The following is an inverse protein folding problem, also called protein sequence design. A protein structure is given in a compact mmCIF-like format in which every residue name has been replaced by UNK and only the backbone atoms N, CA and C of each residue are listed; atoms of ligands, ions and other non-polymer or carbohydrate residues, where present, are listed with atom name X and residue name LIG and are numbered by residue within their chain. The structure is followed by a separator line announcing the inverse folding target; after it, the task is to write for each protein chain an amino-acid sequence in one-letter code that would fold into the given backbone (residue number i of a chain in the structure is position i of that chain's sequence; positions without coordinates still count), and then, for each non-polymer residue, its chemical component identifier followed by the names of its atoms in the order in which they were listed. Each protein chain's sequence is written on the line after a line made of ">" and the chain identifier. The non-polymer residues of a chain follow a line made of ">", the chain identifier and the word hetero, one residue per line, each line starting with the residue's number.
data_IF_596579309198
#
_entry.id   IF_596579309198
#
_cell.length_a   1.000
_cell.length_b   1.000
_cell.length_c   1.000
_cell.angle_alpha   90.00
_cell.angle_beta   90.00
_cell.angle_gamma   90.00
#
_symmetry.space_group_name_H-M   'P 1'
#
loop_
_entity.id
_entity.type
_entity.pdbx_description
1 polymer ?
#
# COMPACT_ATOMS: atom_id res chain seq x y z
N UNK A 1 -12.66 26.37 2.64
CA UNK A 1 -11.14 26.28 2.70
C UNK A 1 -11.28 25.18 4.37
N UNK A 2 -11.31 23.84 3.71
CA UNK A 2 -11.08 22.95 4.70
C UNK A 2 -9.92 23.55 6.12
N UNK A 3 -10.17 23.83 7.27
CA UNK A 3 -9.07 23.95 8.18
C UNK A 3 -8.36 22.74 8.06
N UNK A 4 -6.70 23.19 8.01
CA UNK A 4 -5.93 21.99 7.61
C UNK A 4 -5.52 21.99 9.89
N UNK A 5 -5.87 21.14 10.37
CA UNK A 5 -5.44 20.26 11.01
C UNK A 5 -3.95 19.95 11.77
N UNK A 6 -3.72 20.71 12.28
CA UNK A 6 -2.00 20.83 12.99
C UNK A 6 -2.28 19.96 13.90
N UNK A 7 -1.57 18.96 14.18
CA UNK A 7 -0.92 18.23 15.31
C UNK A 7 -0.01 17.85 16.01
N UNK A 8 0.41 17.13 17.10
CA UNK A 8 1.62 17.54 17.55
C UNK A 8 2.53 15.75 18.38
N UNK A 9 1.50 14.94 17.64
CA UNK A 9 1.60 14.12 17.77
C UNK A 9 1.17 13.03 16.99
N UNK A 10 1.36 11.72 16.75
CA UNK A 10 1.12 10.67 16.01
C UNK A 10 -0.17 10.19 16.16
N UNK A 11 -1.01 10.24 14.92
CA UNK A 11 -2.61 9.91 14.77
C UNK A 11 -2.43 8.37 15.55
N UNK A 12 -3.80 8.34 16.45
CA UNK A 12 -3.97 6.72 17.31
C UNK A 12 -5.86 7.00 16.48
N UNK A 13 -5.88 6.17 18.29
CA UNK A 13 -7.45 6.43 17.93
C UNK A 13 -8.22 7.97 17.91
N UNK A 14 -7.49 8.60 18.44
CA UNK A 14 -7.71 9.93 18.42
C UNK A 14 -6.88 10.70 18.08
N UNK A 15 -7.64 11.76 17.63
CA UNK A 15 -6.72 12.88 17.41
C UNK A 15 -6.59 14.27 18.27
N UNK A 16 -5.69 14.89 18.70
CA UNK A 16 -5.98 16.20 19.61
C UNK A 16 -5.73 17.31 18.86
N UNK A 17 -6.82 18.66 18.71
CA UNK A 17 -6.49 19.88 17.73
C UNK A 17 -6.81 20.64 18.68
N UNK A 18 -6.50 21.57 19.33
CA UNK A 18 -6.26 22.59 19.92
C UNK A 18 -7.18 21.95 21.43
N UNK A 19 -6.73 20.92 21.74
CA UNK A 19 -6.89 20.76 23.36
C UNK A 19 -8.69 20.04 22.74
N UNK A 20 -9.05 19.76 22.10
CA UNK A 20 -10.60 18.90 21.19
C UNK A 20 -9.52 17.99 20.65
N UNK A 21 -10.03 16.61 21.23
CA UNK A 21 -10.31 15.45 21.11
C UNK A 21 -11.12 14.43 20.08
N UNK A 22 -10.69 14.07 18.71
CA UNK A 22 -12.10 13.85 17.24
C UNK A 22 -11.34 12.24 17.76
N UNK A 23 -12.22 11.36 17.10
CA UNK A 23 -12.11 10.07 16.46
C UNK A 23 -11.38 10.13 14.98
N UNK A 24 -10.93 9.54 15.33
CA UNK A 24 -9.88 9.39 13.90
C UNK A 24 -10.35 8.36 13.19
N UNK A 25 -10.85 8.68 12.43
CA UNK A 25 -10.97 7.18 10.71
C UNK A 25 -10.48 7.45 9.73
N UNK A 26 -8.92 7.80 9.84
CA UNK A 26 -8.32 8.30 8.62
C UNK A 26 -6.84 7.83 8.45
N UNK A 27 -5.71 8.09 7.92
CA UNK A 27 -4.86 7.69 7.21
C UNK A 27 -4.65 6.27 6.73
N UNK A 28 -3.88 5.56 6.29
CA UNK A 28 -3.31 4.16 6.62
C UNK A 28 -2.62 2.98 6.95
N UNK A 29 -2.19 3.16 8.77
CA UNK A 29 -2.13 2.86 9.50
C UNK A 29 -2.60 1.08 9.83
N UNK A 30 -3.08 1.01 8.81
CA UNK A 30 -3.88 -0.28 9.14
C UNK A 30 -4.17 -1.14 10.58
N UNK A 31 -2.93 -1.53 10.46
CA UNK A 31 -2.29 -2.39 11.99
C UNK A 31 -2.43 -1.81 13.12
N UNK A 32 -2.28 -0.73 13.12
CA UNK A 32 -2.19 0.39 14.12
C UNK A 32 -0.80 0.28 14.77
N UNK A 33 0.00 -0.73 14.29
CA UNK A 33 1.92 -1.29 14.78
C UNK A 33 2.45 0.53 15.40
N UNK A 34 2.72 1.49 14.61
CA UNK A 34 3.19 2.52 15.37
C UNK A 34 3.05 2.96 16.54
N UNK A 35 1.78 3.02 16.74
CA UNK A 35 1.01 3.37 18.25
C UNK A 35 0.86 2.35 19.23
N UNK A 36 1.34 0.89 18.78
CA UNK A 36 1.33 -0.12 20.26
C UNK A 36 2.42 0.07 21.13
N UNK A 37 2.47 -0.06 22.13
CA UNK A 37 3.30 0.41 22.88
C UNK A 37 4.55 -0.80 22.87
N UNK A 38 3.94 -2.09 23.00
CA UNK A 38 4.95 -3.22 22.83
C UNK A 38 5.73 -3.34 21.68
N UNK A 39 5.16 -2.80 20.20
CA UNK A 39 5.97 -2.46 18.91
C UNK A 39 7.04 -1.61 19.13
N UNK A 40 6.50 -0.45 19.78
CA UNK A 40 7.51 0.51 20.00
C UNK A 40 8.58 0.29 20.91
N UNK A 41 8.92 -0.91 21.97
CA UNK A 41 10.06 -1.12 22.93
C UNK A 41 10.52 -2.29 22.13
N UNK A 42 10.08 -2.62 20.85
CA UNK A 42 11.36 -3.70 20.31
C UNK A 42 12.14 -3.02 19.43
N UNK A 43 11.07 -1.86 18.79
CA UNK A 43 11.99 -0.94 18.36
C UNK A 43 12.93 -0.26 19.06
N UNK A 44 13.06 0.21 19.92
CA UNK A 44 13.87 0.88 21.11
C UNK A 44 15.01 -0.13 21.38
N UNK A 45 14.65 -1.51 21.39
CA UNK A 45 15.59 -2.28 21.43
C UNK A 45 16.30 -2.74 20.39
N UNK A 46 16.20 -2.41 19.38
CA UNK A 46 16.40 -2.52 17.96
C UNK A 46 17.18 -1.32 17.88
N UNK A 47 16.89 -0.63 17.56
CA UNK A 47 17.50 0.77 17.60
C UNK A 47 19.04 0.80 18.77
N UNK A 48 19.00 0.15 20.06
CA UNK A 48 19.68 -0.33 20.97
C UNK A 48 21.31 -0.59 19.67
N UNK A 49 20.56 -2.04 19.23
CA UNK A 49 21.32 -2.90 18.47
C UNK A 49 22.15 -2.26 17.45
N UNK A 50 21.30 -1.69 16.35
CA UNK A 50 21.68 -1.11 15.22
C UNK A 50 21.45 -0.03 14.90
N UNK A 51 21.40 1.02 15.90
CA UNK A 51 21.12 2.43 15.31
C UNK A 51 20.21 2.75 14.88
N UNK A 52 20.20 3.87 14.47
CA UNK A 52 18.89 4.74 13.61
C UNK A 52 19.09 4.76 11.90
N UNK A 53 20.08 4.62 11.58
CA UNK A 53 20.71 4.72 10.29
C UNK A 53 21.75 3.29 10.21
N UNK A 54 21.61 3.14 8.78
CA UNK A 54 23.21 1.86 7.92
C UNK A 54 23.78 3.18 7.00
N UNK A 55 24.88 4.10 7.53
CA UNK A 55 25.30 5.32 7.06
C UNK A 55 26.04 4.77 5.36
N UNK A 56 26.08 3.43 4.91
CA UNK A 56 26.68 2.78 3.61
C UNK A 56 25.78 2.30 2.86
N UNK A 57 26.50 1.60 1.34
CA UNK A 57 25.53 0.74 0.15
C UNK A 57 25.47 -0.17 1.02
N UNK A 58 24.38 -1.33 0.58
CA UNK A 58 24.36 -2.76 0.72
C UNK A 58 25.16 -3.57 -0.07
N UNK A 59 25.28 -2.79 -1.30
CA UNK A 59 26.66 -3.21 -2.38
C UNK A 59 27.97 -3.33 -2.04
N UNK A 60 28.24 -2.22 -0.38
CA UNK A 60 29.14 -2.20 0.12
C UNK A 60 30.38 -4.15 0.37
N UNK A 61 31.68 -4.06 0.46
CA UNK A 61 31.89 -5.09 1.29
C UNK A 61 31.88 -5.15 2.65
N UNK A 62 31.00 -4.20 3.53
CA UNK A 62 30.37 -4.51 4.75
C UNK A 62 28.87 -5.19 4.53
N UNK A 63 28.33 -6.19 5.13
CA UNK A 63 26.65 -6.44 5.03
C UNK A 63 26.11 -6.57 6.33
N UNK A 64 25.11 -6.34 6.78
CA UNK A 64 24.00 -6.63 8.24
C UNK A 64 23.44 -7.68 7.74
N UNK A 65 23.29 -8.83 7.93
CA UNK A 65 22.67 -9.84 8.37
C UNK A 65 21.41 -9.81 8.05
N UNK A 66 20.66 -9.05 8.80
CA UNK A 66 19.56 -8.72 8.68
C UNK A 66 18.61 -8.01 8.11
N UNK A 67 19.14 -7.35 6.76
CA UNK A 67 18.60 -7.49 5.50
C UNK A 67 18.04 -8.73 5.04
N UNK A 68 19.63 -9.29 4.83
CA UNK A 68 18.66 -11.27 4.36
C UNK A 68 17.77 -11.75 4.83
N UNK A 69 18.12 -11.85 6.20
CA UNK A 69 16.89 -12.47 7.00
C UNK A 69 15.56 -11.85 6.95
N UNK A 70 15.29 -10.73 7.11
CA UNK A 70 13.88 -9.95 6.81
C UNK A 70 13.58 -10.07 5.47
N UNK A 71 13.89 -9.89 4.49
CA UNK A 71 13.72 -10.03 2.99
C UNK A 71 13.23 -11.34 2.88
N UNK A 72 14.16 -12.55 3.13
CA UNK A 72 13.56 -13.90 3.31
C UNK A 72 12.15 -14.26 4.03
N UNK A 73 12.01 -13.17 4.82
CA UNK A 73 11.12 -13.50 5.80
C UNK A 73 9.72 -12.80 5.03
N UNK A 74 10.01 -11.66 4.37
CA UNK A 74 9.01 -10.66 3.64
C UNK A 74 8.41 -11.88 2.40
N UNK A 75 9.47 -12.39 1.91
CA UNK A 75 9.76 -13.53 0.57
C UNK A 75 8.77 -14.38 0.91
N UNK A 76 8.92 -15.40 2.41
CA UNK A 76 7.70 -16.28 2.48
C UNK A 76 6.19 -15.68 3.00
N UNK A 77 6.79 -14.60 3.62
CA UNK A 77 5.13 -14.17 4.19
C UNK A 77 4.13 -13.94 2.81
N UNK A 78 4.77 -12.99 1.62
CA UNK A 78 4.23 -12.68 0.57
C UNK A 78 3.85 -13.70 -0.72
N UNK A 79 4.28 -14.85 -0.24
CA UNK A 79 4.78 -16.64 -1.09
C UNK A 79 5.60 -16.28 -2.35
N UNK A 80 6.25 -14.67 -2.19
CA UNK A 80 7.26 -14.67 -3.38
C UNK A 80 8.42 -16.15 -3.27
N UNK A 81 9.39 -16.00 -4.31
CA UNK A 81 10.65 -16.73 -4.24
C UNK A 81 11.85 -15.41 -3.65
N UNK A 82 11.77 -14.62 -4.01
CA UNK A 82 12.79 -13.30 -3.57
C UNK A 82 12.11 -11.94 -2.96
N UNK A 83 12.74 -11.10 -1.72
CA UNK A 83 12.55 -9.89 -1.80
C UNK A 83 13.69 -9.08 -1.80
N UNK A 84 13.46 -7.58 -1.66
CA UNK A 84 14.33 -6.41 -1.79
C UNK A 84 13.45 -5.32 -1.14
N UNK A 85 14.28 -4.78 -0.02
CA UNK A 85 13.92 -3.68 0.88
C UNK A 85 14.80 -2.35 -0.15
N UNK A 86 14.09 -1.27 0.33
CA UNK A 86 14.12 -0.11 0.25
C UNK A 86 13.87 0.51 1.04
N UNK A 87 14.45 2.07 0.89
CA UNK A 87 14.42 3.49 2.28
C UNK A 87 12.58 3.95 1.98
N UNK A 88 12.01 3.37 1.35
CA UNK A 88 10.51 3.72 1.12
C UNK A 88 10.02 2.76 0.04
N UNK A 89 8.66 2.95 -0.51
CA UNK A 89 7.91 2.53 -1.81
C UNK A 89 8.05 3.15 -2.52
N UNK A 90 8.02 4.24 -2.41
CA UNK A 90 8.17 5.44 -3.67
C UNK A 90 9.64 5.06 -4.49
N UNK A 91 11.03 4.33 -3.80
CA UNK A 91 11.80 3.81 -3.94
C UNK A 91 12.09 2.64 -4.11
N UNK A 92 11.09 1.78 -3.85
CA UNK A 92 11.15 0.24 -4.42
C UNK A 92 10.26 0.40 -5.66
N UNK A 93 9.31 1.67 -5.86
CA UNK A 93 8.86 1.55 -7.29
C UNK A 93 9.57 2.07 -8.33
N UNK A 94 10.49 3.24 -7.85
CA UNK A 94 11.27 3.93 -8.86
C UNK A 94 12.66 3.26 -9.59
N UNK A 95 12.79 1.68 -8.16
CA UNK A 95 13.97 1.15 -8.28
C UNK A 95 13.66 0.09 -9.57
N UNK A 96 12.44 -0.41 -9.56
CA UNK A 96 11.75 -1.36 -10.58
C UNK A 96 11.92 -0.67 -12.47
N UNK A 97 11.18 0.43 -12.35
CA UNK A 97 10.90 1.53 -13.32
C UNK A 97 12.17 1.87 -13.77
N UNK A 98 13.41 2.01 -12.99
CA UNK A 98 14.69 1.91 -13.07
C UNK A 98 15.27 1.25 -13.86
N UNK A 99 14.98 -0.01 -13.47
CA UNK A 99 15.32 -1.35 -13.78
C UNK A 99 14.91 -1.78 -15.78
N UNK A 100 13.66 -1.34 -15.32
CA UNK A 100 12.50 -1.64 -16.68
C UNK A 100 13.26 -0.29 -17.94
N UNK A 101 14.03 0.54 -17.66
CA UNK A 101 14.23 1.68 -18.89
C UNK A 101 15.63 1.24 -19.25
N UNK A 102 16.18 0.50 -17.98
CA UNK A 102 17.58 0.10 -18.79
C UNK A 102 17.39 -1.17 -19.70
N UNK A 103 16.25 -1.68 -19.64
CA UNK A 103 16.04 -3.07 -20.32
C UNK A 103 14.90 -2.81 -21.58
N UNK A 104 15.02 -1.07 -21.84
CA UNK A 104 14.06 -0.21 -23.35
C UNK A 104 12.90 -0.65 -23.33
N UNK A 105 11.99 -1.44 -21.63
CA UNK A 105 10.51 -1.78 -22.12
C UNK A 105 10.07 -0.80 -22.33
N UNK A 106 8.68 -1.08 -22.93
CA UNK A 106 7.78 -0.12 -23.57
C UNK A 106 6.99 -0.34 -22.07
N UNK A 107 6.47 1.08 -21.54
CA UNK A 107 5.31 1.23 -20.54
C UNK A 107 3.77 1.55 -20.77
N UNK A 108 3.33 0.31 -20.06
CA UNK A 108 1.82 0.86 -20.46
C UNK A 108 1.31 0.68 -18.78
N UNK A 109 0.16 1.91 -18.73
CA UNK A 109 0.09 1.91 -17.64
C UNK A 109 -1.80 1.58 -17.19
N UNK A 110 -1.94 0.58 -16.22
CA UNK A 110 -3.28 0.45 -15.82
C UNK A 110 -4.33 1.87 -15.27
N UNK A 111 -5.15 1.90 -15.05
CA UNK A 111 -5.97 2.70 -14.28
C UNK A 111 -5.76 3.35 -13.13
N UNK A 112 -5.50 4.33 -12.61
CA UNK A 112 -5.25 5.13 -11.72
C UNK A 112 -3.52 4.67 -10.92
N UNK A 113 -2.95 4.00 -12.09
CA UNK A 113 -1.47 3.97 -11.66
C UNK A 113 -0.90 5.01 -11.07
N UNK A 114 -0.36 4.47 -9.61
CA UNK A 114 0.32 5.62 -8.70
C UNK A 114 1.43 6.30 -8.95
N UNK A 115 1.57 7.21 -8.88
CA UNK A 115 3.33 7.95 -8.96
C UNK A 115 4.33 7.38 -8.87
N UNK A 116 4.33 6.40 -7.68
CA UNK A 116 5.42 5.74 -7.48
C UNK A 116 5.92 4.78 -8.64
N UNK A 117 5.16 3.96 -9.28
CA UNK A 117 5.86 3.32 -10.84
C UNK A 117 5.55 4.07 -12.06
N UNK A 118 5.40 5.27 -11.84
CA UNK A 118 5.65 6.23 -12.94
C UNK A 118 6.81 6.05 -13.44
N UNK A 119 7.28 6.06 -15.11
CA UNK A 119 8.86 5.86 -15.73
C UNK A 119 9.50 7.57 -16.10
N UNK A 120 8.41 8.61 -15.58
CA UNK A 120 9.02 10.22 -15.70
C UNK A 120 7.87 10.95 -14.61
N UNK A 121 7.91 12.19 -14.73
CA UNK A 121 7.17 13.33 -14.06
C UNK A 121 5.76 13.45 -14.74
N UNK A 122 5.64 12.99 -15.70
CA UNK A 122 4.12 12.28 -15.94
C UNK A 122 3.88 11.12 -16.44
N UNK A 123 2.82 10.52 -16.62
CA UNK A 123 2.57 9.04 -16.76
C UNK A 123 0.95 9.43 -18.09
N UNK A 124 0.84 8.46 -18.98
CA UNK A 124 0.03 8.27 -19.49
C UNK A 124 -0.83 7.19 -18.96
N UNK A 125 -1.83 7.38 -18.09
CA UNK A 125 -2.31 6.90 -17.25
C UNK A 125 -4.53 7.09 -17.89
N UNK A 126 -4.20 5.76 -18.38
CA UNK A 126 -6.01 6.22 -18.65
C UNK A 126 -6.80 5.77 -17.84
N UNK A 127 -8.14 6.84 -18.68
CA UNK A 127 -9.60 6.77 -18.14
C UNK A 127 -10.25 6.04 -17.44
N UNK A 128 -10.01 4.61 -18.33
CA UNK A 128 -10.86 3.95 -18.52
C UNK A 128 -11.57 3.17 -17.35
N UNK A 129 -12.45 2.82 -16.64
CA UNK A 129 -12.53 2.06 -16.30
C UNK A 129 -11.20 0.25 -15.82
N UNK A 130 -11.25 -0.34 -14.68
CA UNK A 130 -9.97 -1.02 -14.68
C UNK A 130 -10.58 -2.49 -15.58
N UNK A 131 -12.18 -2.63 -15.62
CA UNK A 131 -12.45 -3.91 -16.92
C UNK A 131 -12.29 -3.33 -18.22
N UNK A 132 -12.65 -2.24 -18.80
CA UNK A 132 -12.87 -1.66 -20.26
C UNK A 132 -11.18 -1.94 -20.42
N UNK A 133 -10.04 -1.25 -19.80
CA UNK A 133 -9.02 -1.54 -19.86
C UNK A 133 -8.15 -3.07 -19.95
N UNK A 134 -8.58 -3.38 -18.80
CA UNK A 134 -8.20 -5.27 -19.37
C UNK A 134 -8.46 -6.08 -20.46
N UNK A 135 -9.75 -5.53 -20.67
CA UNK A 135 -10.62 -6.29 -22.31
C UNK A 135 -9.03 -5.40 -23.49
N UNK A 136 -9.21 -4.33 -23.52
CA UNK A 136 -8.85 -3.57 -24.57
C UNK A 136 -7.18 -4.04 -24.46
N UNK A 137 -6.40 -4.69 -23.65
CA UNK A 137 -5.16 -4.54 -23.23
C UNK A 137 -4.54 -5.94 -23.81
N UNK A 138 -4.71 -6.82 -24.09
CA UNK A 138 -4.00 -7.88 -25.03
C UNK A 138 -4.01 -7.10 -26.58
N UNK A 139 -5.18 -6.21 -26.96
CA UNK A 139 -4.91 -5.90 -28.23
C UNK A 139 -3.95 -4.71 -28.26
N UNK A 140 -3.88 -4.02 -27.36
CA UNK A 140 -2.95 -2.66 -27.46
C UNK A 140 -1.63 -3.21 -27.53
N UNK A 141 -1.32 -4.59 -26.68
CA UNK A 141 0.15 -5.39 -26.06
C UNK A 141 0.84 -5.33 -27.59
N UNK A 142 -0.16 -6.04 -28.38
CA UNK A 142 0.10 -6.81 -30.19
C UNK A 142 0.30 -5.83 -31.25
N UNK A 143 0.16 -4.41 -30.97
CA UNK A 143 0.10 -3.28 -31.74
C UNK A 143 1.24 -2.59 -31.16
N UNK A 144 1.89 -2.78 -29.94
CA UNK A 144 3.30 -2.17 -29.31
C UNK A 144 4.60 -2.97 -30.55
N UNK A 145 5.41 -1.62 -30.63
CA UNK A 145 6.71 -1.96 -31.44
C UNK A 145 7.06 -3.44 -30.82
N UNK A 146 8.34 -4.50 -31.85
CA UNK A 146 8.77 -5.42 -30.94
C UNK A 146 9.42 -4.88 -29.57
N UNK A 147 9.82 -5.52 -28.67
CA UNK A 147 10.78 -6.02 -27.66
C UNK A 147 9.62 -5.67 -26.24
N UNK A 148 10.55 -5.49 -25.48
CA UNK A 148 9.91 -6.00 -23.58
C UNK A 148 8.48 -4.59 -23.19
N UNK A 149 7.79 -5.09 -22.96
CA UNK A 149 6.57 -4.39 -22.23
C UNK A 149 7.05 -4.49 -20.82
N UNK A 150 6.30 -3.60 -20.14
CA UNK A 150 6.24 -3.46 -18.60
C UNK A 150 4.62 -2.86 -19.01
N UNK A 151 3.69 -3.49 -18.06
CA UNK A 151 2.79 -3.38 -17.50
C UNK A 151 2.52 -3.29 -15.83
N UNK A 152 2.31 -1.54 -15.58
CA UNK A 152 2.40 -1.24 -14.35
C UNK A 152 0.87 -0.63 -13.76
N UNK A 153 0.58 -1.13 -12.57
CA UNK A 153 -0.95 -1.06 -12.31
C UNK A 153 -0.67 -1.01 -10.73
N UNK A 154 -1.53 -0.46 -9.97
CA UNK A 154 -1.90 -0.83 -8.72
C UNK A 154 -2.62 -2.02 -8.18
N UNK A 155 -2.73 -3.18 -6.85
CA UNK A 155 -3.23 -3.79 -6.51
C UNK A 155 -4.93 -3.94 -6.41
N UNK A 156 -5.29 -2.46 -6.03
CA UNK A 156 -6.61 -2.07 -5.52
C UNK A 156 -6.67 -0.94 -5.40
N UNK A 157 -7.12 -0.18 -6.35
CA UNK A 157 -8.04 1.14 -6.16
C UNK A 157 -8.52 1.76 -4.72
N UNK A 158 -7.78 2.24 -3.72
CA UNK A 158 -7.36 2.23 -2.78
C UNK A 158 -8.30 4.07 -2.08
N UNK A 159 -8.40 4.55 -3.30
CA UNK A 159 -9.65 5.81 -2.61
C UNK A 159 -10.70 5.39 -2.74
N UNK A 160 -11.27 4.94 -3.87
CA UNK A 160 -12.07 4.50 -3.91
C UNK A 160 -13.24 3.03 -3.38
N UNK A 161 -11.72 2.16 -3.02
CA UNK A 161 -12.50 1.22 -2.61
C UNK A 161 -12.43 -0.14 -3.47
N UNK A 162 -11.66 -0.37 -4.71
CA UNK A 162 -12.46 -1.01 -5.90
C UNK A 162 -11.12 -1.88 -6.07
N UNK A 163 -11.60 -3.26 -6.26
CA UNK A 163 -10.82 -4.65 -5.97
C UNK A 163 -9.96 -4.25 -7.59
N UNK A 164 -9.07 -4.97 -7.74
CA UNK A 164 -8.47 -5.28 -8.98
C UNK A 164 -8.81 -6.77 -9.09
N UNK A 165 -8.91 -7.56 -9.97
CA UNK A 165 -9.28 -9.37 -10.47
C UNK A 165 -8.15 -9.27 -11.29
N UNK A 166 -7.25 -10.47 -11.24
CA UNK A 166 -6.10 -10.55 -12.00
C UNK A 166 -6.05 -11.86 -12.88
N UNK A 167 -6.95 -12.37 -13.25
CA UNK A 167 -7.62 -13.10 -14.11
C UNK A 167 -7.35 -12.98 -15.86
N UNK A 168 -7.00 -11.68 -15.94
CA UNK A 168 -6.83 -11.27 -17.22
C UNK A 168 -5.43 -11.41 -17.71
N UNK A 169 -4.60 -11.80 -16.80
CA UNK A 169 -3.06 -12.25 -17.03
C UNK A 169 -2.95 -13.23 -18.15
N UNK A 170 -3.93 -14.12 -17.81
CA UNK A 170 -3.97 -15.51 -18.73
C UNK A 170 -4.09 -14.95 -19.69
N UNK A 171 -4.49 -13.76 -20.42
CA UNK A 171 -4.83 -13.47 -21.74
C UNK A 171 -3.83 -13.06 -22.30
N UNK A 172 -2.43 -12.56 -21.73
CA UNK A 172 -1.83 -11.66 -22.51
C UNK A 172 -0.90 -12.31 -23.18
N UNK A 173 -0.46 -11.67 -24.74
CA UNK A 173 0.28 -12.57 -25.70
C UNK A 173 1.43 -13.19 -24.98
N UNK A 174 2.05 -13.84 -25.82
CA UNK A 174 3.31 -14.72 -25.32
C UNK A 174 4.12 -14.80 -26.09
N UNK A 175 4.18 -13.42 -27.40
CA UNK A 175 5.08 -13.42 -28.17
C UNK A 175 5.82 -12.57 -27.85
N UNK A 176 6.41 -12.09 -26.90
CA UNK A 176 7.31 -11.17 -26.44
C UNK A 176 7.12 -11.27 -24.42
N UNK A 177 8.41 -10.52 -24.24
CA UNK A 177 8.49 -10.49 -22.81
C UNK A 177 8.17 -9.64 -22.34
N UNK A 178 7.11 -9.69 -21.34
CA UNK A 178 6.04 -8.97 -20.42
C UNK A 178 6.57 -9.10 -18.85
N UNK A 179 7.07 -7.76 -18.36
CA UNK A 179 6.42 -7.68 -17.21
C UNK A 179 5.52 -7.09 -16.41
N UNK A 180 4.69 -7.95 -15.56
CA UNK A 180 3.81 -7.24 -14.86
C UNK A 180 4.52 -6.45 -13.27
N UNK A 181 4.06 -5.01 -13.25
CA UNK A 181 4.20 -4.51 -12.28
C UNK A 181 3.22 -4.23 -11.27
N UNK A 182 3.08 -4.42 -10.16
CA UNK A 182 2.12 -4.53 -9.15
C UNK A 182 2.67 -3.58 -8.05
N UNK A 183 2.02 -2.45 -7.87
CA UNK A 183 1.78 -1.94 -6.26
C UNK A 183 1.09 -1.96 -5.50
N UNK A 184 1.60 -2.57 -4.22
CA UNK A 184 0.45 -3.56 -3.84
C UNK A 184 0.70 -2.63 -2.06
N UNK A 185 1.52 -1.19 -2.43
CA UNK A 185 1.43 -0.65 -1.07
C UNK A 185 -0.04 -0.28 -0.23
N UNK A 186 -0.97 -0.61 -0.67
CA UNK A 186 -2.18 -0.87 0.33
C UNK A 186 -2.77 -2.18 0.44
N UNK A 187 -2.07 -3.20 -0.29
CA UNK A 187 -2.57 -4.58 0.18
C UNK A 187 -1.31 -5.49 1.05
N UNK A 188 -0.77 -5.13 0.76
CA UNK A 188 0.53 -6.32 1.55
C UNK A 188 -0.26 -5.66 3.60
N UNK A 189 0.18 -6.83 3.75
CA UNK A 189 -0.25 -6.68 5.24
C UNK A 189 -2.18 -6.87 5.80
N UNK A 190 -2.37 -5.97 4.44
CA UNK A 190 -4.10 -6.51 4.52
C UNK A 190 -4.64 -7.91 3.77
N UNK A 191 -4.29 -7.31 2.23
CA UNK A 191 -4.93 -8.42 1.46
C UNK A 191 -4.56 -9.93 1.81
N UNK A 192 -5.15 -11.19 1.34
CA UNK A 192 -5.12 -12.28 1.48
C UNK A 192 -3.98 -12.86 2.97
N UNK A 193 -5.07 -12.26 3.87
CA UNK A 193 -4.68 -12.48 5.05
C UNK A 193 -2.96 -12.31 5.32
N UNK A 194 -2.70 -11.03 4.93
CA UNK A 194 -1.90 -9.78 5.12
C UNK A 194 -0.64 -10.09 4.15
N UNK A 195 -0.29 -11.22 3.31
CA UNK A 195 0.44 -11.70 1.84
C UNK A 195 0.48 -10.63 1.00
N UNK A 196 -0.81 -9.68 0.78
CA UNK A 196 -0.62 -9.04 0.08
C UNK A 196 -1.35 -9.53 -1.57
N UNK A 197 -0.81 -9.00 -2.59
CA UNK A 197 -1.92 -9.65 -3.45
C UNK A 197 -0.77 -10.67 -4.39
N UNK A 198 0.43 -10.78 -4.51
CA UNK A 198 0.94 -12.13 -4.57
C UNK A 198 0.63 -13.16 -5.21
N UNK A 199 -0.43 -13.68 -4.08
CA UNK A 199 -1.00 -15.27 -4.30
C UNK A 199 -2.56 -15.10 -4.90
N UNK A 200 -2.61 -14.01 -5.59
CA UNK A 200 -3.83 -13.57 -6.73
C UNK A 200 -3.70 -13.62 -7.81
N UNK A 201 -2.72 -12.79 -7.95
CA UNK A 201 -1.90 -13.00 -9.57
C UNK A 201 -0.86 -14.34 -9.86
N UNK A 202 -1.68 -14.40 -11.46
CA UNK A 202 -1.38 -15.93 -11.79
C UNK A 202 -0.31 -15.55 -12.42
N UNK A 203 0.69 -16.87 -12.00
CA UNK A 203 2.23 -16.77 -12.41
C UNK A 203 2.05 -17.80 -13.73
N UNK A 204 2.45 -17.03 -14.86
CA UNK A 204 2.59 -17.84 -16.22
C UNK A 204 4.19 -18.09 -16.75
N UNK A 205 4.35 -18.78 -17.38
CA UNK A 205 5.58 -18.65 -18.30
C UNK A 205 5.56 -17.64 -19.12
N UNK A 206 7.00 -17.03 -19.33
CA UNK A 206 7.24 -15.38 -20.13
C UNK A 206 6.83 -14.66 -19.27
N UNK A 207 5.49 -14.23 -18.26
CA UNK A 207 5.45 -13.45 -17.82
C UNK A 207 5.59 -13.24 -16.52
N UNK A 208 7.18 -12.27 -15.91
CA UNK A 208 7.53 -11.48 -15.42
C UNK A 208 6.42 -11.11 -14.29
N UNK A 209 6.79 -11.65 -12.95
CA UNK A 209 5.62 -10.72 -12.00
C UNK A 209 6.79 -9.99 -11.24
N UNK A 210 6.34 -8.69 -10.74
CA UNK A 210 7.00 -8.13 -9.89
C UNK A 210 6.20 -7.02 -9.06
N UNK A 211 6.11 -7.59 -7.72
CA UNK A 211 5.56 -6.19 -6.72
C UNK A 211 6.11 -5.46 -5.89
N UNK A 212 5.39 -4.62 -5.67
CA UNK A 212 6.22 -3.06 -5.10
C UNK A 212 5.82 -2.88 -3.75
N UNK A 213 5.61 -2.49 -2.73
CA UNK A 213 4.85 -2.02 -1.95
C UNK A 213 5.47 -1.10 -0.58
N UNK A 214 4.84 -0.11 0.11
CA UNK A 214 5.26 0.71 0.88
C UNK A 214 5.01 -0.15 2.13
N UNK A 215 5.79 0.03 3.23
CA UNK A 215 5.88 -0.85 4.18
C UNK A 215 5.29 0.31 5.48
N UNK A 216 5.66 1.64 4.75
CA UNK A 216 4.95 2.48 6.03
C UNK A 216 3.55 2.78 6.28
N UNK A 217 2.55 2.12 5.42
CA UNK A 217 0.98 1.79 6.03
C UNK A 217 1.09 0.28 6.69
N UNK A 218 0.07 -0.31 6.48
CA UNK A 218 -0.29 -1.62 7.07
C UNK A 218 0.55 -2.24 8.05
N UNK A 219 2.13 -2.53 7.30
CA UNK A 219 3.49 -2.61 8.28
C UNK A 219 3.98 -1.95 9.10
N UNK A 220 3.48 -0.61 9.12
CA UNK A 220 4.20 0.11 10.45
C UNK A 220 5.60 0.42 10.31
N UNK A 221 6.50 0.34 8.91
CA UNK A 221 7.76 0.56 8.86
C UNK A 221 8.18 1.46 7.80
N UNK A 222 8.83 2.23 8.15
CA UNK A 222 9.71 3.51 7.04
C UNK A 222 10.21 2.39 6.06
N UNK A 223 9.77 2.39 5.21
CA UNK A 223 10.74 1.47 3.55
C UNK A 223 9.72 1.16 2.95
N UNK A 224 10.28 0.12 1.84
CA UNK A 224 9.34 -0.25 0.60
C UNK A 224 10.34 -1.66 0.29
N UNK A 225 9.37 -2.19 -0.41
CA UNK A 225 9.84 -3.88 -0.41
C UNK A 225 9.15 -3.90 -1.91
N UNK A 226 10.29 -4.64 -3.04
CA UNK A 226 9.65 -5.69 -4.08
C UNK A 226 9.79 -7.12 -4.27
N UNK A 227 9.01 -7.54 -4.38
CA UNK A 227 8.82 -8.84 -4.62
C UNK A 227 8.91 -9.79 -5.80
N UNK A 228 9.94 -10.98 -6.39
CA UNK A 228 10.00 -11.54 -7.23
C UNK A 228 10.74 -12.40 -7.45
N UNK A 229 11.05 -13.17 -7.98
CA UNK A 229 11.89 -14.23 -8.95
C UNK A 229 13.25 -13.75 -8.24
N UNK A 230 14.22 -14.73 -7.99
CA UNK A 230 15.51 -14.42 -7.74
C UNK A 230 16.41 -13.46 -8.30
N UNK A 231 16.33 -13.80 -9.63
CA UNK A 231 17.01 -13.46 -11.30
C UNK A 231 16.74 -12.36 -11.23
N UNK A 232 15.32 -11.51 -10.98
CA UNK A 232 14.76 -10.21 -11.44
C UNK A 232 15.41 -9.87 -10.09
N UNK A 233 15.61 -9.74 -8.68
CA UNK A 233 15.98 -9.09 -7.91
C UNK A 233 17.28 -9.03 -7.60
N UNK A 234 18.13 -10.18 -8.38
CA UNK A 234 19.59 -9.92 -8.08
C UNK A 234 20.18 -8.93 -9.78
N UNK A 235 18.86 -8.76 -10.22
CA UNK A 235 19.15 -7.78 -11.72
C UNK A 235 18.70 -6.51 -11.40
N UNK A 236 17.38 -6.15 -10.86
CA UNK A 236 17.63 -4.82 -9.59
C UNK A 236 18.58 -4.45 -8.73
N UNK A 237 19.01 -5.61 -7.87
CA UNK A 237 19.86 -4.93 -6.74
C UNK A 237 21.57 -4.44 -8.15
N UNK A 238 21.84 -5.33 -8.90
CA UNK A 238 22.66 -4.50 -10.03
C UNK A 238 22.61 -3.39 -10.26
N UNK A 239 21.42 -2.68 -10.17
CA UNK A 239 21.28 -1.09 -10.78
C UNK A 239 21.88 -0.30 -10.17
N UNK A 240 22.76 0.89 -10.40
CA UNK A 240 23.40 2.02 -10.54
C UNK A 240 21.96 2.70 -8.84
N UNK A 241 21.18 2.78 -9.64
CA UNK A 241 19.81 3.11 -8.97
C UNK A 241 19.96 2.55 -7.19
N UNK A 242 20.11 1.39 -7.42
CA UNK A 242 19.92 0.69 -5.98
C UNK A 242 21.30 0.75 -5.21
N UNK A 243 22.49 1.07 -5.74
CA UNK A 243 23.53 0.97 -5.44
C UNK A 243 23.40 2.47 -4.89
N UNK A 244 23.20 3.19 -5.17
CA UNK A 244 22.94 4.84 -4.62
C UNK A 244 22.11 4.82 -3.37
N UNK A 245 21.04 4.28 -3.61
CA UNK A 245 19.25 4.17 -2.66
C UNK A 245 20.49 4.11 -1.38
N UNK A 246 19.82 4.90 -0.40
CA UNK A 246 20.20 5.11 1.31
C UNK A 246 19.06 3.35 1.54
N UNK A 247 19.84 2.99 2.34
CA UNK A 247 18.79 1.70 2.89
C UNK A 247 18.09 1.75 3.63
N UNK A 248 17.11 1.08 4.11
CA UNK A 248 16.04 1.37 4.88
C UNK A 248 16.74 0.85 6.49
N UNK A 249 16.57 2.02 7.75
CA UNK A 249 17.19 1.38 8.59
C UNK A 249 17.07 0.12 9.50
N UNK A 250 18.08 -0.57 9.58
CA UNK A 250 17.83 -1.81 9.93
C UNK A 250 17.62 -2.44 11.14
N UNK A 251 17.51 -1.18 11.86
CA UNK A 251 16.71 -2.03 13.14
C UNK A 251 14.82 -1.75 12.98
N UNK A 252 14.24 -1.30 12.23
CA UNK A 252 12.91 -1.42 12.16
C UNK A 252 12.69 -2.84 11.28
N UNK A 253 13.95 -3.19 10.43
CA UNK A 253 13.98 -4.55 10.23
C UNK A 253 14.05 -5.68 11.28
N UNK A 254 15.25 -5.03 12.33
CA UNK A 254 15.14 -6.62 13.02
C UNK A 254 13.87 -5.71 13.74
N UNK A 255 13.36 -5.20 14.23
CA UNK A 255 11.93 -5.21 15.28
C UNK A 255 10.66 -6.31 14.20
N UNK A 256 10.71 -6.19 13.03
CA UNK A 256 9.89 -6.56 12.35
C UNK A 256 9.98 -8.22 12.48
N UNK A 257 11.35 -8.91 12.28
CA UNK A 257 11.97 -10.09 12.39
C UNK A 257 11.34 -10.64 13.57
N UNK A 258 11.03 -9.79 14.43
CA UNK A 258 10.64 -9.68 16.13
C UNK A 258 9.03 -9.99 16.04
N UNK A 259 8.42 -9.46 15.30
CA UNK A 259 6.64 -8.73 15.75
C UNK A 259 5.29 -9.45 14.96
N UNK A 260 5.63 -11.09 14.71
CA UNK A 260 4.92 -11.59 14.33
C UNK A 260 3.38 -11.95 15.00
N UNK A 261 3.80 -12.32 16.33
CA UNK A 261 2.40 -11.93 17.13
C UNK A 261 1.49 -10.67 17.00
N UNK A 262 2.50 -9.47 16.88
CA UNK A 262 1.60 -8.27 17.07
C UNK A 262 1.19 -7.83 15.27
N UNK A 263 1.62 -8.29 14.22
CA UNK A 263 1.14 -8.26 12.97
C UNK A 263 -0.10 -9.30 13.11
N UNK A 264 -0.46 -10.34 13.50
CA UNK A 264 -1.31 -11.45 13.79
C UNK A 264 -2.62 -10.71 14.92
N UNK A 265 -2.34 -10.41 15.87
CA UNK A 265 -3.12 -9.48 16.36
C UNK A 265 -3.65 -8.15 16.03
N UNK A 266 -2.82 -7.53 15.11
CA UNK A 266 -3.39 -6.56 14.45
C UNK A 266 -4.29 -6.78 13.22
N UNK A 267 -3.89 -7.97 12.44
CA UNK A 267 -5.09 -8.29 11.27
C UNK A 267 -6.12 -8.61 11.83
N UNK A 268 -6.40 -9.44 13.16
CA UNK A 268 -7.50 -10.05 13.67
C UNK A 268 -8.23 -8.89 14.34
N UNK A 269 -7.46 -8.19 14.87
CA UNK A 269 -8.46 -7.04 15.15
C UNK A 269 -9.08 -6.48 14.32
N UNK A 270 -8.55 -5.78 12.94
CA UNK A 270 -8.47 -5.03 11.98
C UNK A 270 -9.54 -5.67 11.11
N UNK A 271 -9.62 -7.27 11.06
CA UNK A 271 -10.73 -8.02 10.42
C UNK A 271 -12.20 -7.68 11.28
N UNK A 272 -12.34 -7.86 13.08
CA UNK A 272 -13.23 -7.91 13.66
C UNK A 272 -13.89 -6.55 13.24
N UNK A 273 -13.14 -5.52 13.18
CA UNK A 273 -13.42 -3.90 13.14
C UNK A 273 -13.91 -3.59 11.84
N UNK A 274 -13.84 -4.28 10.63
CA UNK A 274 -14.19 -4.37 9.28
C UNK A 274 -15.46 -4.88 9.67
N UNK A 275 -15.45 -5.95 10.28
CA UNK A 275 -16.75 -7.00 9.91
C UNK A 275 -18.19 -6.03 10.31
N UNK A 276 -17.42 -5.76 11.72
CA UNK A 276 -18.93 -4.75 12.33
C UNK A 276 -18.95 -3.35 11.92
N UNK A 277 -18.01 -2.46 10.75
CA UNK A 277 -17.89 -1.91 9.97
C UNK A 277 -18.91 -2.08 8.66
N UNK A 278 -18.77 -3.26 8.41
CA UNK A 278 -19.73 -3.30 7.18
C UNK A 278 -20.81 -3.67 7.67
N UNK A 279 -21.16 -4.41 8.79
CA UNK A 279 -22.77 -5.08 9.34
C UNK A 279 -23.60 -2.85 9.60
N UNK A 280 -22.80 -2.25 10.02
CA UNK A 280 -23.52 -0.88 10.45
C UNK A 280 -23.48 0.24 9.46
N UNK A 281 -22.10 0.17 8.41
CA UNK A 281 -22.09 1.14 7.45
C UNK A 281 -22.85 1.11 6.17
N UNK A 282 -22.73 -0.59 5.75
CA UNK A 282 -22.97 -0.38 4.50
C UNK A 282 -24.66 -0.59 4.31
N UNK A 283 -25.88 -0.85 5.45
CA UNK A 283 -27.40 -0.41 5.00
C UNK A 283 -27.27 0.54 4.90
N UNK A 284 -26.63 1.63 5.13
CA UNK A 284 -26.85 2.94 4.56
C UNK A 284 -27.28 3.30 3.24
N UNK A 285 -26.77 2.13 2.50
CA UNK A 285 -26.15 2.58 0.92
C UNK A 285 -25.30 3.63 0.11
N UNK A 286 -24.74 3.95 1.78
CA UNK A 286 -23.88 5.57 1.36
C UNK A 286 -22.43 5.27 0.87
N UNK A 287 -21.93 3.80 1.00
CA UNK A 287 -20.51 3.88 0.56
C UNK A 287 -20.15 2.61 -0.48
N UNK A 288 -19.27 2.41 -1.30
CA UNK A 288 -18.85 1.98 -2.11
C UNK A 288 -17.43 1.45 -0.95
N UNK A 289 -17.72 -0.07 -1.37
CA UNK A 289 -16.25 -0.40 -0.62
C UNK A 289 -16.19 -2.57 -1.19
N UNK A 290 -14.92 -2.61 -1.02
CA UNK A 290 -14.34 -3.72 -0.80
C UNK A 290 -14.45 -4.70 0.09
N UNK A 291 -15.38 -5.99 0.11
CA UNK A 291 -15.40 -7.02 1.13
C UNK A 291 -14.19 -7.32 2.11
N UNK A 292 -14.33 -6.84 3.17
CA UNK A 292 -12.92 -7.10 4.33
C UNK A 292 -11.74 -6.54 4.04
N UNK A 293 -12.09 -5.23 3.37
CA UNK A 293 -11.38 -3.98 3.00
C UNK A 293 -11.44 -2.76 4.08
N UNK A 294 -10.29 -2.53 4.72
CA UNK A 294 -10.54 -1.62 5.42
C UNK A 294 -10.79 0.22 5.20
N UNK A 295 -11.32 -0.03 4.25
CA UNK A 295 -11.70 1.51 3.55
C UNK A 295 -13.12 1.50 3.05
N UNK A 296 -14.36 2.42 3.02
CA UNK A 296 -14.93 3.01 3.15
C UNK A 296 -15.43 4.12 2.68
N UNK A 297 -15.57 4.12 0.74
CA UNK A 297 -15.34 5.48 0.00
C UNK A 297 -16.73 6.01 -0.30
N UNK A 298 -17.18 7.19 -0.49
CA UNK A 298 -18.26 7.72 -0.79
C UNK A 298 -18.14 9.10 -1.23
N UNK A 299 -18.71 9.19 -2.42
CA UNK A 299 -18.58 10.47 -3.03
C UNK A 299 -19.75 12.35 -2.33
N UNK A 300 -20.30 11.70 -0.98
CA UNK A 300 -20.68 12.76 -0.42
C UNK A 300 -19.69 13.88 -0.03
N UNK A 301 -19.17 15.22 -0.11
CA UNK A 301 -17.99 16.18 0.00
C UNK A 301 -19.05 16.67 1.44
N UNK A 302 -19.94 16.64 1.68
CA UNK A 302 -20.17 17.16 3.41
C UNK A 302 -20.35 16.20 4.08
N UNK A 303 -20.34 14.72 4.17
CA UNK A 303 -20.27 13.90 4.90
C UNK A 303 -19.13 14.37 6.20
N UNK A 304 -17.90 14.86 5.20
CA UNK A 304 -16.96 15.45 6.50
C UNK A 304 -16.87 16.12 7.35
N UNK A 305 -17.26 17.61 6.82
CA UNK A 305 -17.81 18.85 7.75
C UNK A 305 -19.32 18.34 8.69
N UNK A 306 -19.87 17.78 8.67
CA UNK A 306 -21.24 16.98 9.13
C UNK A 306 -20.48 15.72 10.38
N UNK A 307 -19.60 15.25 10.16
CA UNK A 307 -18.85 14.36 11.20
C UNK A 307 -18.07 14.75 12.06
N UNK A 308 -17.04 15.99 11.92
CA UNK A 308 -16.26 17.03 12.12
C UNK A 308 -17.11 17.53 13.53
N UNK A 309 -18.41 18.06 13.03
CA UNK A 309 -19.16 18.68 14.34
C UNK A 309 -19.85 17.81 15.39
N UNK A 310 -19.13 16.41 15.25
CA UNK A 310 -19.46 15.24 16.05
C UNK A 310 -18.40 14.68 16.88
N UNK A 311 -17.33 15.92 16.43
CA UNK A 311 -15.95 15.00 17.06
C UNK A 311 -15.35 14.03 16.81
N UNK A 312 -15.56 13.74 15.11
CA UNK A 312 -15.46 12.42 14.23
C UNK A 312 -14.42 12.97 12.59
N UNK A 313 -13.51 12.41 12.80
CA UNK A 313 -12.26 12.55 11.92
C UNK A 313 -12.15 11.71 11.11
N UNK A 314 -12.75 12.07 9.51
CA UNK A 314 -12.60 10.86 8.56
C UNK A 314 -11.58 12.01 7.22
N UNK A 315 -11.26 11.10 5.92
CA UNK A 315 -10.01 11.59 5.32
C UNK A 315 -11.02 12.23 4.69
N UNK A 316 -10.98 13.30 3.90
CA UNK A 316 -11.85 14.34 2.78
C UNK A 316 -10.59 15.15 2.09
N UNK A 317 -10.35 14.74 0.44
CA UNK A 317 -9.49 15.48 0.06
C UNK A 317 -9.62 15.45 -1.45
N UNK A 318 -9.34 16.64 -2.07
CA UNK A 318 -9.25 16.49 -4.03
C UNK A 318 -7.75 15.49 -4.17
N UNK A 319 -8.53 14.37 -5.10
CA UNK A 319 -7.73 13.22 -6.03
C UNK A 319 -8.11 13.30 -7.07
N UNK A 320 -7.38 12.97 -8.54
CA UNK A 320 -5.58 13.16 -8.55
C UNK A 320 -5.10 14.60 -8.15
N UNK A 321 -5.30 15.59 -7.91
CA UNK A 321 -5.08 16.95 -8.01
C UNK A 321 -5.97 18.00 -6.83
N UNK A 322 -5.36 18.76 -6.80
CA UNK A 322 -6.30 19.68 -5.61
C UNK A 322 -7.53 20.69 -6.51
N UNK A 323 -7.12 20.74 -7.76
CA UNK A 323 -8.32 20.89 -8.75
C UNK A 323 -9.67 20.22 -8.82
N UNK A 324 -9.52 18.57 -8.52
CA UNK A 324 -10.51 17.80 -7.89
C UNK A 324 -11.78 17.95 -7.23
N UNK A 325 -12.26 17.28 -7.44
CA UNK A 325 -13.43 17.53 -6.42
C UNK A 325 -12.82 16.23 -5.18
N UNK A 326 -13.66 16.99 -3.99
CA UNK A 326 -13.25 16.25 -2.88
C UNK A 326 -14.14 14.94 -2.70
N UNK A 327 -13.37 14.01 -2.20
CA UNK A 327 -14.07 12.44 -1.98
C UNK A 327 -13.69 12.00 -0.39
N UNK A 328 -14.59 11.60 0.48
CA UNK A 328 -15.01 11.25 1.56
C UNK A 328 -14.28 9.99 1.40
N UNK A 329 -13.39 9.34 2.36
CA UNK A 329 -13.60 8.10 3.10
C UNK A 329 -13.27 7.72 4.46
N UNK A 330 -13.63 7.17 4.85
CA UNK A 330 -13.58 6.24 6.37
C UNK A 330 -13.11 5.34 6.31
N UNK A 331 -11.25 5.28 6.96
CA UNK A 331 -10.52 3.70 7.34
C UNK A 331 -10.47 3.60 8.66
N UNK A 332 -10.98 2.27 8.69
CA UNK A 332 -10.88 1.54 10.24
C UNK A 332 -9.42 0.93 9.91
N UNK A 333 -9.18 0.99 11.18
CA UNK A 333 -7.93 0.67 11.57
C UNK A 333 -8.21 -0.52 12.66
N UNK A 334 -6.98 -1.20 13.00
CA UNK A 334 -6.88 -2.01 14.07
C UNK A 334 -7.07 -1.48 15.82
N UNK A 335 -6.42 -0.45 15.54
CA UNK A 335 -6.58 0.41 17.40
C UNK A 335 -8.03 0.95 17.44
N UNK A 336 -8.88 0.96 16.60
CA UNK A 336 -10.36 1.15 16.97
C UNK A 336 -10.66 0.45 17.84
N UNK A 337 -11.85 1.28 18.78
CA UNK A 337 -12.90 0.29 20.10
C UNK A 337 -13.76 0.22 19.31
N UNK A 338 -14.78 -1.33 19.84
CA UNK A 338 -15.83 -1.17 18.62
C UNK A 338 -16.97 -0.27 19.05
N UNK A 339 -17.06 0.40 20.29
CA UNK A 339 -17.33 1.60 20.46
C UNK A 339 -17.41 2.62 19.89
N UNK A 340 -15.98 2.70 19.29
CA UNK A 340 -15.99 4.05 17.75
C UNK A 340 -16.54 4.01 16.81
N UNK A 341 -16.76 2.72 16.55
CA UNK A 341 -17.38 2.26 14.79
C UNK A 341 -18.88 2.18 15.07
N UNK A 342 -19.32 2.11 16.80
CA UNK A 342 -20.64 2.24 17.35
C UNK A 342 -21.21 3.77 17.21
N UNK A 343 -20.38 4.63 17.57
CA UNK A 343 -20.58 5.95 17.39
C UNK A 343 -20.13 6.65 16.67
N UNK A 344 -19.27 6.28 15.03
CA UNK A 344 -19.26 6.61 14.19
C UNK A 344 -20.83 6.24 12.84
N UNK A 345 -21.04 5.15 13.21
CA UNK A 345 -22.54 4.63 12.67
C UNK A 345 -23.56 5.23 12.65
N UNK A 346 -23.69 5.66 14.28
CA UNK A 346 -25.06 6.42 14.80
C UNK A 346 -25.01 7.55 13.80
N UNK A 347 -23.82 8.04 13.78
CA UNK A 347 -23.73 9.73 13.22
C UNK A 347 -24.14 9.69 11.74
N UNK A 348 -23.20 8.42 11.36
CA UNK A 348 -23.99 8.25 9.77
C UNK A 348 -24.86 7.82 9.80
N UNK A 349 -26.06 7.46 10.39
CA UNK A 349 -27.30 7.29 10.51
C UNK A 349 -28.29 8.60 10.47
N UNK A 350 -27.62 9.53 11.18
CA UNK A 350 -28.44 10.78 11.58
C UNK A 350 -28.43 11.72 10.26
N UNK A 351 -27.17 11.37 9.53
CA UNK A 351 -26.45 11.88 8.34
C UNK A 351 -27.41 11.69 7.34
N UNK A 352 -27.51 10.65 7.25
CA UNK A 352 -28.66 9.76 5.82
C UNK A 352 -30.15 9.78 5.87
N UNK A 353 -30.78 9.86 7.66
CA UNK A 353 -31.55 9.81 7.94
C UNK A 353 -32.31 11.54 9.39
#
# INVERSE_FOLDING_TARGET
>A
MTDNFTINSLPGRTIDHNGQAYLFFSGTAYLGLPQLPAFQQLLIESIGRYGTVFGSSRNGNLRLGVYEEAEAKLAAVAGSESALTLSSGMMAGQAVVNWLQVQQATFVYGPKAHPAIWSGPVADVPTLSFAEWTTQLPAQIRSLPAGPVAILLNSIEAVRSEAYAFDWVNELPDDRPITLVVDDSHGLGVLANGQGIWPKIPQRPGINVVVTASMAKAMGLPGGVIFSDADTIASVRKTAFFGACSPMPPAYLDAFLRADRYYDEGRERLKQNVLLAEKLLLPTGLFSHVKGYPVFFTEQDDLYPFLLEKDIFIYSFAYPTAADRSNSRIVISAFHEFSDIQTLAENVYKYCF
#
